data_IF_254985206622
#
_entry.id   IF_254985206622
#
_cell.length_a   1.000
_cell.length_b   1.000
_cell.length_c   1.000
_cell.angle_alpha   90.00
_cell.angle_beta   90.00
_cell.angle_gamma   90.00
#
_symmetry.space_group_name_H-M   'P 1'
#
loop_
_entity.id
_entity.type
_entity.pdbx_description
1 polymer ?
#
# COMPACT_ATOMS: atom_id res chain seq x y z
N UNK A 1 -61.74 4.39 6.47
CA UNK A 1 -61.99 3.69 6.54
C UNK A 1 -61.05 3.14 4.87
N UNK A 2 -59.95 2.58 4.43
CA UNK A 2 -58.61 1.89 5.56
C UNK A 2 -58.09 0.61 4.76
N UNK A 3 -58.13 0.30 3.72
CA UNK A 3 -57.99 -0.67 3.32
C UNK A 3 -56.02 -0.76 3.26
N UNK A 4 -55.75 -2.37 3.90
CA UNK A 4 -54.68 -2.42 4.54
C UNK A 4 -54.44 -3.36 3.20
N UNK A 5 -53.13 -3.58 2.14
CA UNK A 5 -52.87 -4.29 1.41
C UNK A 5 -51.53 -4.75 1.85
N UNK A 6 -51.68 -5.79 2.23
CA UNK A 6 -50.30 -7.11 2.83
C UNK A 6 -49.53 -7.57 1.94
N UNK A 7 -48.23 -6.49 1.81
CA UNK A 7 -47.10 -7.26 0.70
C UNK A 7 -46.25 -8.27 1.53
N UNK A 8 -47.07 -9.21 0.77
CA UNK A 8 -46.20 -11.30 0.76
C UNK A 8 -44.82 -10.77 0.49
N UNK A 9 -43.55 -10.49 1.28
CA UNK A 9 -42.29 -10.86 1.07
C UNK A 9 -41.91 -11.54 0.94
N UNK A 10 -41.78 -12.02 -0.32
CA UNK A 10 -41.18 -13.58 -0.79
C UNK A 10 -39.52 -13.24 -0.49
N UNK A 11 -39.34 -14.09 0.08
CA UNK A 11 -37.61 -14.36 0.91
C UNK A 11 -37.53 -15.20 -0.72
N UNK A 12 -36.53 -14.46 -1.30
CA UNK A 12 -35.71 -15.54 -2.41
C UNK A 12 -34.11 -15.27 -1.96
N UNK A 13 -33.98 -16.67 -1.29
CA UNK A 13 -32.59 -16.81 -0.36
C UNK A 13 -31.99 -17.31 -1.77
N UNK A 14 -30.73 -16.24 -2.14
CA UNK A 14 -29.91 -16.51 -3.21
C UNK A 14 -28.34 -16.98 -2.85
N UNK A 15 -28.62 -18.34 -3.02
CA UNK A 15 -27.28 -18.91 -2.63
C UNK A 15 -25.88 -18.36 -3.26
N UNK A 16 -24.98 -18.09 -2.39
CA UNK A 16 -23.72 -17.37 -2.32
C UNK A 16 -22.72 -18.57 -2.84
N UNK A 17 -22.54 -19.04 -3.89
CA UNK A 17 -21.76 -19.88 -4.53
C UNK A 17 -21.05 -19.23 -5.93
N UNK A 18 -20.49 -17.88 -6.06
CA UNK A 18 -19.94 -17.38 -7.15
C UNK A 18 -18.34 -17.25 -6.95
N UNK A 19 -17.52 -18.10 -7.69
CA UNK A 19 -16.16 -17.75 -7.84
C UNK A 19 -16.20 -16.85 -8.50
N UNK A 20 -15.67 -15.85 -8.13
CA UNK A 20 -15.20 -14.37 -8.69
C UNK A 20 -13.74 -14.83 -9.47
N UNK A 21 -13.59 -15.53 -10.69
CA UNK A 21 -12.66 -15.61 -11.35
C UNK A 21 -12.77 -13.57 -11.72
N UNK A 22 -11.97 -12.73 -10.85
CA UNK A 22 -11.54 -11.45 -11.17
C UNK A 22 -10.76 -11.29 -12.63
N UNK A 23 -12.00 -10.31 -13.59
CA UNK A 23 -11.19 -10.22 -14.89
C UNK A 23 -10.07 -9.13 -14.62
N UNK A 24 -9.00 -8.69 -15.60
CA UNK A 24 -8.50 -7.39 -15.79
C UNK A 24 -9.35 -6.44 -15.52
N UNK A 25 -10.67 -6.28 -16.07
CA UNK A 25 -11.57 -5.36 -16.06
C UNK A 25 -11.71 -4.93 -14.78
N UNK A 26 -12.00 -5.38 -13.92
CA UNK A 26 -12.39 -5.45 -12.55
C UNK A 26 -11.41 -4.34 -12.17
N UNK A 27 -10.25 -4.20 -12.67
CA UNK A 27 -8.96 -3.43 -11.79
C UNK A 27 -8.45 -2.13 -12.74
N UNK A 28 -9.77 -1.70 -13.35
CA UNK A 28 -9.04 -0.17 -14.13
C UNK A 28 -9.43 0.73 -12.79
N UNK A 29 -7.59 0.93 -12.27
CA UNK A 29 -7.39 1.61 -11.07
C UNK A 29 -7.24 3.13 -11.87
N UNK A 30 -6.35 3.13 -13.39
CA UNK A 30 -6.04 4.69 -13.64
C UNK A 30 -5.99 4.66 -15.22
N UNK A 31 -6.53 5.50 -15.88
CA UNK A 31 -6.78 6.13 -17.18
C UNK A 31 -5.32 5.57 -18.26
N UNK A 32 -5.56 5.16 -18.74
CA UNK A 32 -4.32 5.53 -20.11
C UNK A 32 -2.83 6.21 -19.83
N UNK A 33 -4.47 7.65 -20.52
CA UNK A 33 -3.32 9.07 -19.90
C UNK A 33 -2.65 8.62 -18.04
N UNK A 34 -3.34 8.72 -17.48
CA UNK A 34 -2.95 8.78 -16.04
C UNK A 34 -1.68 7.96 -15.56
N UNK A 35 -1.47 6.80 -15.96
CA UNK A 35 -0.48 5.88 -16.03
C UNK A 35 0.78 6.67 -16.89
N UNK A 36 0.17 7.10 -18.43
CA UNK A 36 2.01 7.86 -18.58
C UNK A 36 2.58 8.72 -18.07
N UNK A 37 1.52 9.53 -17.60
CA UNK A 37 2.14 10.69 -17.12
C UNK A 37 2.65 10.08 -15.68
N UNK A 38 2.33 9.38 -15.05
CA UNK A 38 2.62 9.17 -13.44
C UNK A 38 3.98 8.26 -13.88
N UNK A 39 4.56 7.52 -14.92
CA UNK A 39 5.31 6.79 -15.36
C UNK A 39 6.49 7.91 -15.59
N UNK A 40 6.24 8.89 -16.40
CA UNK A 40 6.87 9.95 -16.96
C UNK A 40 7.31 10.42 -15.73
N UNK A 41 6.73 11.23 -14.49
CA UNK A 41 6.53 11.62 -13.30
C UNK A 41 7.88 10.81 -12.18
N UNK A 42 7.72 9.43 -12.21
CA UNK A 42 8.16 8.71 -11.61
C UNK A 42 9.66 8.92 -12.25
N UNK A 43 9.99 8.26 -13.53
CA UNK A 43 11.35 8.43 -14.12
C UNK A 43 12.28 9.62 -13.58
N UNK A 44 11.81 11.12 -13.86
CA UNK A 44 12.27 11.98 -13.24
C UNK A 44 12.63 11.99 -12.14
N UNK A 45 11.89 11.75 -10.90
CA UNK A 45 12.51 11.33 -9.63
C UNK A 45 12.71 10.33 -9.13
N UNK A 46 13.27 8.91 -9.85
CA UNK A 46 13.90 8.08 -9.61
C UNK A 46 15.21 8.50 -10.33
N UNK A 47 15.99 8.97 -10.99
CA UNK A 47 17.02 9.65 -11.90
C UNK A 47 17.72 10.91 -11.25
N UNK A 48 16.81 11.93 -10.20
CA UNK A 48 17.48 12.81 -9.57
C UNK A 48 17.69 12.25 -8.00
N UNK A 49 16.92 11.33 -7.82
CA UNK A 49 17.38 11.05 -6.30
C UNK A 49 17.73 9.34 -6.52
N UNK A 50 18.88 9.25 -5.30
CA UNK A 50 19.36 7.78 -5.30
C UNK A 50 18.08 7.07 -5.14
N UNK A 51 17.57 6.14 -5.57
CA UNK A 51 16.64 5.26 -5.32
C UNK A 51 16.22 5.14 -3.82
N UNK A 52 17.38 4.91 -3.08
CA UNK A 52 17.78 4.71 -2.08
C UNK A 52 17.08 6.10 -0.92
N UNK A 53 17.00 6.95 -1.11
CA UNK A 53 17.27 8.47 -0.94
C UNK A 53 15.02 8.76 -0.73
N UNK A 54 14.15 8.06 -2.26
CA UNK A 54 12.66 8.05 -1.57
C UNK A 54 12.21 7.11 -0.60
N UNK A 55 12.75 6.37 -0.42
CA UNK A 55 12.34 5.21 0.54
C UNK A 55 13.02 5.77 2.02
N UNK A 56 13.89 6.35 2.43
CA UNK A 56 14.45 7.16 3.38
C UNK A 56 13.69 8.17 3.86
N UNK A 57 12.82 8.85 2.89
CA UNK A 57 12.43 10.22 3.14
C UNK A 57 11.18 9.90 3.62
N UNK A 58 10.25 8.76 2.88
CA UNK A 58 9.28 8.56 3.38
C UNK A 58 8.90 7.52 4.86
N UNK A 59 9.92 6.68 5.34
CA UNK A 59 10.20 6.29 6.15
C UNK A 59 10.68 7.45 7.08
N UNK A 60 11.25 8.69 7.16
CA UNK A 60 11.42 9.81 7.83
C UNK A 60 10.22 10.20 8.09
N UNK A 61 9.60 11.09 7.33
CA UNK A 61 8.26 11.02 7.46
C UNK A 61 7.21 10.65 8.12
N UNK A 62 6.79 9.31 7.91
CA UNK A 62 6.20 8.57 8.84
C UNK A 62 6.71 8.31 10.10
N UNK A 63 7.95 8.35 10.47
CA UNK A 63 8.50 8.35 11.90
C UNK A 63 7.97 10.04 12.81
N UNK A 64 8.19 11.01 11.97
CA UNK A 64 7.56 12.39 12.26
C UNK A 64 6.39 12.45 12.42
N UNK A 65 5.50 11.75 11.96
CA UNK A 65 3.82 11.40 11.83
C UNK A 65 3.89 10.53 13.18
N UNK A 66 4.58 9.22 13.18
CA UNK A 66 4.18 8.59 14.70
C UNK A 66 5.25 7.71 15.23
N UNK A 67 5.50 8.39 16.46
CA UNK A 67 7.17 7.71 16.86
C UNK A 67 6.75 6.16 17.22
N UNK A 68 6.10 5.80 17.39
CA UNK A 68 5.61 4.16 17.79
C UNK A 68 6.11 3.87 16.09
N UNK A 69 6.41 4.12 15.37
CA UNK A 69 6.44 3.52 14.29
C UNK A 69 8.11 2.71 14.23
N UNK A 70 8.67 4.14 14.92
CA UNK A 70 10.36 3.76 14.94
C UNK A 70 10.52 2.02 16.37
N UNK A 71 9.55 1.97 16.92
CA UNK A 71 9.31 1.01 18.43
C UNK A 71 9.51 -0.14 17.94
N UNK A 72 8.16 -0.08 16.55
CA UNK A 72 7.98 -1.32 16.18
C UNK A 72 9.21 -2.00 15.45
N UNK A 73 10.31 -0.94 14.91
CA UNK A 73 11.22 -0.99 13.54
C UNK A 73 12.05 -2.26 14.88
N UNK A 74 12.02 -1.83 16.06
CA UNK A 74 13.22 -1.56 17.33
C UNK A 74 12.85 -3.01 17.97
N UNK A 75 11.71 -2.92 18.26
CA UNK A 75 11.03 -4.66 18.67
C UNK A 75 11.28 -5.68 17.67
N UNK A 76 10.92 -4.93 16.22
CA UNK A 76 11.15 -6.64 15.45
C UNK A 76 12.56 -6.70 15.52
N UNK A 77 13.64 -5.52 15.40
CA UNK A 77 15.26 -5.76 15.67
C UNK A 77 15.25 -6.95 16.61
N UNK A 78 15.07 -6.24 17.82
CA UNK A 78 15.67 -6.83 19.10
C UNK A 78 14.95 -8.32 19.67
N UNK A 79 13.43 -8.45 19.53
CA UNK A 79 12.58 -9.89 19.55
C UNK A 79 12.84 -10.57 18.38
N UNK A 80 12.87 -10.21 17.39
CA UNK A 80 13.30 -10.61 15.82
C UNK A 80 14.69 -11.42 16.21
N UNK A 81 15.27 -11.45 16.63
CA UNK A 81 17.02 -11.39 16.78
C UNK A 81 16.73 -12.76 18.10
N UNK A 82 15.95 -12.49 18.82
CA UNK A 82 15.94 -13.42 20.07
C UNK A 82 15.10 -14.85 19.69
N UNK A 83 14.07 -14.03 18.96
CA UNK A 83 12.91 -15.39 17.99
C UNK A 83 13.48 -16.15 16.78
N UNK A 84 14.86 -15.80 16.23
CA UNK A 84 15.13 -15.95 14.70
C UNK A 84 16.75 -16.85 15.63
N UNK A 85 17.45 -16.75 16.75
CA UNK A 85 18.47 -17.08 16.91
C UNK A 85 18.15 -18.83 17.37
N UNK A 86 16.90 -18.65 17.67
CA UNK A 86 16.11 -20.34 17.84
C UNK A 86 15.68 -20.95 16.63
N UNK A 87 15.32 -20.29 15.41
CA UNK A 87 15.13 -21.11 14.23
C UNK A 87 16.00 -20.30 12.95
N UNK A 88 16.47 -21.17 12.27
CA UNK A 88 17.42 -20.29 11.17
C UNK A 88 16.94 -19.59 10.14
N UNK A 89 17.71 -18.47 10.04
CA UNK A 89 17.85 -17.71 8.24
C UNK A 89 16.67 -17.08 8.09
N UNK A 90 15.36 -16.21 8.58
CA UNK A 90 15.17 -15.01 7.75
C UNK A 90 15.69 -13.40 8.08
N UNK A 91 16.16 -12.80 7.15
CA UNK A 91 16.40 -11.97 7.10
C UNK A 91 15.67 -10.87 8.08
N UNK A 92 16.65 -10.55 9.18
CA UNK A 92 16.00 -8.93 9.56
C UNK A 92 15.68 -7.46 8.82
N UNK A 93 14.10 -7.19 8.54
CA UNK A 93 14.36 -6.20 7.60
C UNK A 93 14.34 -5.20 8.30
N UNK A 94 15.70 -4.37 9.24
CA UNK A 94 15.85 -3.45 9.57
C UNK A 94 15.44 -2.11 8.97
N UNK A 95 15.68 -1.17 9.58
CA UNK A 95 14.67 0.06 9.00
C UNK A 95 15.66 0.95 7.69
N UNK A 96 16.93 0.92 7.60
CA UNK A 96 17.34 1.15 6.39
C UNK A 96 17.14 0.04 5.40
N UNK A 97 17.14 -0.87 5.47
CA UNK A 97 16.96 -2.26 4.64
C UNK A 97 15.41 -1.99 4.14
N UNK A 98 14.56 -1.17 5.07
CA UNK A 98 12.94 -1.10 5.03
C UNK A 98 12.58 -0.06 4.13
N UNK A 99 13.58 1.16 4.12
CA UNK A 99 13.72 2.43 3.03
C UNK A 99 14.01 1.82 1.87
N UNK A 100 14.81 0.57 1.43
CA UNK A 100 15.02 0.42 0.02
C UNK A 100 14.36 -0.39 -0.79
N UNK A 101 13.08 -1.47 0.50
CA UNK A 101 12.32 -1.92 0.27
C UNK A 101 10.99 -1.24 -0.58
N UNK A 102 10.90 0.00 0.05
CA UNK A 102 9.65 1.23 0.15
C UNK A 102 10.15 1.52 -1.84
N UNK A 103 11.15 2.13 -1.79
CA UNK A 103 11.53 2.39 -3.15
C UNK A 103 11.55 1.38 -4.46
N UNK A 104 11.95 -0.07 -3.78
CA UNK A 104 11.97 -1.04 -4.84
C UNK A 104 10.56 -1.56 -5.18
N UNK A 105 9.67 -0.86 -3.99
CA UNK A 105 7.75 -1.44 -4.17
C UNK A 105 7.26 -0.24 -5.32
N UNK A 106 7.68 0.75 -5.13
CA UNK A 106 7.39 1.75 -5.70
C UNK A 106 8.00 1.47 -7.04
N UNK A 107 8.57 1.72 -7.73
CA UNK A 107 9.40 1.47 -9.02
C UNK A 107 8.34 -0.24 -9.63
N UNK A 108 8.44 -1.20 -8.77
CA UNK A 108 7.03 -2.16 -9.26
C UNK A 108 5.98 -1.96 -9.16
N UNK A 109 5.11 -1.19 -8.63
CA UNK A 109 4.14 0.06 -9.04
C UNK A 109 4.16 -0.01 -10.71
N UNK A 110 4.99 1.22 -10.44
CA UNK A 110 5.48 2.01 -12.21
C UNK A 110 5.69 0.92 -12.87
N UNK A 111 6.41 -0.02 -13.20
CA UNK A 111 6.37 -1.19 -14.15
C UNK A 111 4.86 -1.87 -14.22
N UNK A 112 4.41 -1.72 -13.34
CA UNK A 112 3.38 -2.54 -13.40
C UNK A 112 1.92 -2.26 -13.53
N UNK A 113 1.77 -0.47 -13.48
CA UNK A 113 0.50 0.14 -13.92
C UNK A 113 -0.41 -0.22 -14.95
N UNK A 114 -0.23 -1.25 -15.94
CA UNK A 114 -0.88 -1.98 -16.99
C UNK A 114 -1.46 -3.60 -16.10
N UNK A 115 -1.05 -4.02 -15.31
CA UNK A 115 -1.34 -5.18 -14.73
C UNK A 115 -1.41 -4.84 -12.96
N UNK A 116 -2.81 -4.23 -12.94
CA UNK A 116 -3.10 -4.35 -11.70
C UNK A 116 -3.98 -5.42 -10.73
N UNK A 117 -3.71 -6.62 -11.10
CA UNK A 117 -3.85 -8.00 -10.67
C UNK A 117 -2.35 -7.60 -10.24
N UNK A 118 -1.32 -7.91 -10.92
CA UNK A 118 0.07 -8.12 -10.24
C UNK A 118 0.55 -7.14 -8.82
N UNK A 119 -0.17 -5.88 -9.03
CA UNK A 119 -0.02 -4.97 -7.92
C UNK A 119 -0.47 -5.31 -6.45
N UNK A 120 -2.44 -5.56 -6.76
CA UNK A 120 -3.06 -6.18 -5.75
C UNK A 120 -1.96 -7.70 -5.52
N UNK A 121 -2.15 -8.31 -6.00
CA UNK A 121 -1.41 -9.63 -5.46
C UNK A 121 0.14 -9.08 -4.61
N UNK A 122 1.05 -8.03 -4.93
CA UNK A 122 2.27 -7.87 -4.17
C UNK A 122 1.73 -7.47 -2.66
N UNK A 123 0.53 -6.41 -2.96
CA UNK A 123 0.15 -5.35 -1.45
C UNK A 123 -0.85 -6.71 -0.93
N UNK A 124 -1.16 -7.95 -1.29
CA UNK A 124 -1.95 -8.76 0.15
C UNK A 124 -0.51 -9.33 0.89
N UNK A 125 0.36 -9.99 -0.32
CA UNK A 125 1.92 -10.28 0.24
C UNK A 125 2.21 -8.95 1.18
N UNK A 126 2.50 -8.42 1.13
CA UNK A 126 3.26 -6.86 1.87
C UNK A 126 1.68 -7.13 3.83
N UNK A 127 1.04 -7.21 2.80
CA UNK A 127 -0.38 -7.10 4.46
C UNK A 127 0.22 -8.42 4.98
N UNK A 128 0.53 -9.19 4.54
CA UNK A 128 0.67 -10.43 5.20
C UNK A 128 1.77 -10.91 6.16
N UNK A 129 2.58 -10.27 5.59
CA UNK A 129 4.20 -9.87 6.04
C UNK A 129 3.59 -9.12 7.29
N UNK A 130 3.63 -7.74 7.01
CA UNK A 130 3.13 -6.60 8.61
C UNK A 130 1.95 -7.54 9.58
N UNK A 131 1.02 -7.75 8.83
CA UNK A 131 0.22 -8.82 10.13
C UNK A 131 0.86 -9.43 10.87
N UNK A 132 2.26 -10.07 10.72
CA UNK A 132 3.23 -11.18 11.81
C UNK A 132 3.94 -9.86 12.41
N UNK A 133 3.79 -8.50 12.11
CA UNK A 133 4.50 -6.96 12.86
C UNK A 133 3.73 -6.74 13.77
N UNK A 134 2.34 -7.14 13.70
CA UNK A 134 1.30 -6.51 15.00
C UNK A 134 1.71 -6.47 16.41
N UNK A 135 2.48 -7.88 16.58
CA UNK A 135 2.99 -8.50 17.73
C UNK A 135 3.75 -7.84 18.10
N UNK A 136 4.39 -6.43 17.02
CA UNK A 136 5.44 -5.78 18.05
C UNK A 136 5.01 -4.06 18.11
N UNK A 137 3.81 -3.92 18.00
CA UNK A 137 2.81 -2.68 17.94
C UNK A 137 2.51 -2.02 16.93
N UNK A 138 2.59 -3.01 15.63
CA UNK A 138 2.16 -2.25 14.33
C UNK A 138 0.76 -1.88 14.62
N UNK A 139 0.28 -1.01 13.96
CA UNK A 139 -1.00 -0.76 14.02
C UNK A 139 -1.98 -0.38 12.45
N UNK A 140 -3.23 -0.43 11.97
CA UNK A 140 -4.05 0.07 10.71
C UNK A 140 -3.60 1.14 10.78
N UNK A 141 -3.80 2.05 11.27
CA UNK A 141 -3.68 3.80 11.39
C UNK A 141 -2.18 3.94 10.77
N UNK A 142 -0.76 2.82 10.85
CA UNK A 142 0.41 3.10 10.64
C UNK A 142 0.18 3.21 8.78
N UNK A 143 -0.82 2.08 8.56
CA UNK A 143 -0.26 2.25 6.74
C UNK A 143 -1.07 3.18 6.17
N UNK A 144 -2.38 3.98 7.05
CA UNK A 144 -2.56 5.14 6.16
C UNK A 144 -1.19 5.83 6.29
N UNK A 145 -0.61 6.38 7.71
CA UNK A 145 0.39 7.17 7.54
C UNK A 145 1.42 7.11 6.18
N UNK A 146 1.52 5.70 6.24
CA UNK A 146 2.35 5.24 5.05
C UNK A 146 1.99 6.03 3.48
N UNK A 147 0.36 5.63 2.90
CA UNK A 147 0.01 6.62 2.07
C UNK A 147 0.31 7.75 2.42
N UNK A 148 0.35 8.33 3.03
CA UNK A 148 0.27 10.49 3.52
C UNK A 148 1.99 10.57 3.31
N UNK A 149 2.98 9.16 3.86
CA UNK A 149 4.22 9.91 3.53
C UNK A 149 4.25 9.76 1.98
N UNK A 150 4.07 8.67 1.07
CA UNK A 150 4.76 8.31 0.09
C UNK A 150 3.88 9.54 -0.80
N UNK A 151 3.09 10.11 -1.01
CA UNK A 151 2.14 11.04 -1.43
C UNK A 151 2.70 12.35 -0.89
N UNK A 152 2.82 12.80 -0.09
CA UNK A 152 3.89 13.91 0.08
C UNK A 152 5.41 13.81 -0.43
N UNK A 153 5.84 12.77 -0.11
CA UNK A 153 7.29 12.18 -0.53
C UNK A 153 7.38 12.61 -2.35
N UNK A 154 6.04 12.38 -2.72
CA UNK A 154 6.19 12.47 -4.65
C UNK A 154 5.38 13.86 -5.04
N UNK A 155 5.14 14.59 -3.93
CA UNK A 155 4.62 15.71 -4.22
C UNK A 155 6.05 17.02 -3.99
N UNK A 156 6.83 16.26 -3.29
CA UNK A 156 7.76 17.15 -2.88
C UNK A 156 8.66 17.13 -4.02
N UNK A 157 9.04 16.11 -4.80
CA UNK A 157 9.71 15.74 -5.72
C UNK A 157 9.00 16.08 -7.08
N UNK A 158 7.81 16.02 -6.87
CA UNK A 158 7.44 16.92 -8.30
C UNK A 158 7.37 18.34 -8.44
N UNK A 159 7.89 18.88 -7.48
CA UNK A 159 8.54 20.37 -7.44
C UNK A 159 8.12 21.21 -8.29
N UNK A 160 7.29 22.09 -7.63
CA UNK A 160 6.83 23.50 -9.21
C UNK A 160 5.74 22.94 -10.53
N UNK A 161 6.60 21.92 -10.81
CA UNK A 161 5.92 21.51 -12.40
C UNK A 161 4.26 21.03 -12.15
N UNK A 162 3.08 21.47 -12.32
CA UNK A 162 2.25 21.26 -12.20
C UNK A 162 1.40 20.71 -12.80
N UNK A 163 1.78 19.03 -13.27
CA UNK A 163 1.05 18.48 -13.47
C UNK A 163 -0.26 17.74 -12.26
N UNK A 164 -1.25 18.55 -12.14
CA UNK A 164 -2.22 18.21 -11.14
C UNK A 164 -2.68 16.57 -11.55
N UNK A 165 -2.68 16.42 -12.94
CA UNK A 165 -2.92 14.63 -13.47
C UNK A 165 -2.12 14.13 -12.59
N UNK A 166 -0.45 13.76 -12.39
CA UNK A 166 0.05 13.23 -12.02
C UNK A 166 -0.16 13.13 -10.54
N UNK A 167 -0.51 13.98 -9.96
CA UNK A 167 -0.83 13.98 -8.01
C UNK A 167 -2.28 13.53 -8.03
N UNK A 168 -3.01 14.24 -9.02
CA UNK A 168 -4.15 12.99 -8.72
C UNK A 168 -4.40 11.44 -9.24
N UNK A 169 -3.66 10.69 -9.95
CA UNK A 169 -3.25 9.79 -10.70
C UNK A 169 -1.88 9.22 -9.53
N UNK A 170 -1.23 9.24 -8.72
CA UNK A 170 -0.37 9.20 -6.97
C UNK A 170 -1.52 8.94 -6.63
N UNK A 171 -2.52 10.09 -5.67
CA UNK A 171 -3.25 9.96 -4.84
C UNK A 171 -4.15 8.88 -5.04
N UNK A 172 -4.87 8.45 -6.46
CA UNK A 172 -5.84 7.41 -6.53
C UNK A 172 -5.12 5.82 -6.76
N UNK A 173 -3.57 5.56 -7.13
CA UNK A 173 -2.74 4.22 -7.02
C UNK A 173 -2.43 4.40 -5.42
N UNK A 174 -2.05 5.12 -4.78
CA UNK A 174 -1.85 5.02 -3.50
C UNK A 174 -2.94 5.25 -2.21
N UNK A 175 -3.77 5.32 -2.91
CA UNK A 175 -5.03 4.92 -1.88
C UNK A 175 -5.39 3.23 -2.45
N UNK A 176 -5.53 3.51 -3.39
CA UNK A 176 -5.59 1.57 -3.95
C UNK A 176 -4.60 0.71 -3.34
N UNK A 177 -3.17 0.67 -3.44
CA UNK A 177 -2.46 0.26 -2.42
C UNK A 177 -2.74 -0.21 -1.24
N UNK A 178 -2.81 0.99 -0.33
CA UNK A 178 -2.68 1.16 1.19
C UNK A 178 -4.20 0.25 1.34
N UNK A 179 -5.35 0.44 0.61
CA UNK A 179 -6.00 -0.15 1.07
C UNK A 179 -6.29 -1.51 0.75
N UNK A 180 -5.65 -2.44 -0.08
CA UNK A 180 -5.19 -3.75 -0.55
C UNK A 180 -4.13 -3.91 0.24
N UNK A 181 -3.81 -3.43 0.85
CA UNK A 181 -2.44 -3.93 1.95
C UNK A 181 -3.29 -3.79 3.15
N UNK A 182 -4.22 -2.79 3.93
CA UNK A 182 -4.94 -3.01 5.06
C UNK A 182 -5.96 -3.52 4.86
N UNK A 183 -6.53 -4.30 3.78
CA UNK A 183 -7.84 -5.36 3.95
C UNK A 183 -7.21 -6.89 4.33
N UNK A 184 -6.01 -6.87 3.67
CA UNK A 184 -5.22 -8.00 4.12
C UNK A 184 -4.53 -8.09 5.46
N UNK A 185 -4.24 -7.15 6.07
CA UNK A 185 -3.46 -6.63 7.67
C UNK A 185 -4.80 -6.35 8.41
N UNK A 186 -5.65 -5.86 8.06
CA UNK A 186 -6.39 -6.10 9.22
C UNK A 186 -6.98 -7.64 10.04
N UNK A 187 -7.52 -8.04 8.48
CA UNK A 187 -7.84 -9.96 8.93
C UNK A 187 -6.81 -10.43 9.98
#
# INVERSE_FOLDING_TARGET
>A
MGNSFGYHRRSNSVSISGIYSSTDEDYQVLSSYQKVVLRAAWRLMSSKSSHSSCGRTILKRLNLKDSSVKIVFQHFSVLGNVFNAMNSSKPQCGYDKHAEIFAEFLDFIMANLDHPNKIAKRCEEIGRAHRRVKVFGMKTDHLDLVGESITETVREYQGWRRHRQAVGATNIIISFVVDRIRSVFAK
#
